data_IF_053242656921
#
_entry.id   IF_053242656921
#
_cell.length_a   1.000
_cell.length_b   1.000
_cell.length_c   1.000
_cell.angle_alpha   90.00
_cell.angle_beta   90.00
_cell.angle_gamma   90.00
#
_symmetry.space_group_name_H-M   'P 1'
#
loop_
_entity.id
_entity.type
_entity.pdbx_description
1 polymer ?
#
# COMPACT_ATOMS: atom_id res chain seq x y z
N UNK A 1 7.28 9.38 7.66
CA UNK A 1 5.85 10.43 6.92
C UNK A 1 5.08 10.49 8.36
N UNK A 2 4.49 11.33 8.91
CA UNK A 2 3.71 11.62 10.52
C UNK A 2 2.92 10.83 10.36
N UNK A 3 2.48 10.22 11.42
CA UNK A 3 1.03 9.12 11.63
C UNK A 3 -0.08 9.77 11.05
N UNK A 4 -0.40 11.27 11.54
CA UNK A 4 -1.30 12.09 10.57
C UNK A 4 -1.15 12.04 8.84
N UNK A 5 -0.16 12.10 8.19
CA UNK A 5 -0.42 12.14 6.68
C UNK A 5 -0.19 10.68 6.33
N UNK A 6 -0.25 9.24 7.25
CA UNK A 6 -0.60 8.08 7.06
C UNK A 6 -1.86 7.94 7.46
N UNK A 7 -2.35 8.34 7.99
CA UNK A 7 -4.46 8.17 8.25
C UNK A 7 -4.83 8.61 7.19
N UNK A 8 -4.38 9.96 6.94
CA UNK A 8 -5.01 10.88 5.60
C UNK A 8 -5.13 9.78 4.30
N UNK A 9 -3.67 9.15 4.05
CA UNK A 9 -3.78 8.43 2.95
C UNK A 9 -4.54 6.85 2.70
N UNK A 10 -4.12 6.20 4.00
CA UNK A 10 -4.06 4.69 3.93
C UNK A 10 -5.31 4.83 5.21
N UNK A 11 -5.98 5.24 5.85
CA UNK A 11 -7.45 5.33 6.77
C UNK A 11 -8.05 4.40 6.44
N UNK A 12 -8.17 4.41 4.64
CA UNK A 12 -8.77 3.83 3.74
C UNK A 12 -9.15 1.93 4.23
N UNK A 13 -7.63 1.87 4.00
CA UNK A 13 -6.95 0.53 3.82
C UNK A 13 -6.88 -0.45 5.55
N UNK A 14 -6.75 1.02 5.90
CA UNK A 14 -6.58 0.32 7.79
C UNK A 14 -7.56 0.07 8.22
N UNK A 15 -8.91 0.32 8.05
CA UNK A 15 -10.31 0.27 8.05
C UNK A 15 -10.89 -0.99 7.17
N UNK A 16 -10.14 -1.17 5.95
CA UNK A 16 -10.66 -2.60 5.49
C UNK A 16 -9.99 -3.71 6.26
N UNK A 17 -8.78 -3.90 5.94
CA UNK A 17 -7.37 -4.84 6.11
C UNK A 17 -7.63 -5.65 7.36
N UNK A 18 -7.86 -4.51 8.62
CA UNK A 18 -7.44 -3.77 9.65
C UNK A 18 -5.87 -3.19 10.30
N UNK A 19 -6.05 -2.80 11.72
CA UNK A 19 -4.59 -2.48 12.12
C UNK A 19 -3.37 -3.45 11.95
N UNK A 20 -3.48 -5.12 11.95
CA UNK A 20 -2.26 -5.42 11.93
C UNK A 20 -1.51 -5.84 11.01
N UNK A 21 -2.73 -5.78 9.95
CA UNK A 21 -2.59 -6.29 8.17
C UNK A 21 -2.11 -5.03 7.83
N UNK A 22 -1.93 -3.75 8.26
CA UNK A 22 -2.06 -2.62 7.80
C UNK A 22 -0.52 -2.67 8.03
N UNK A 23 -0.09 -2.95 9.30
CA UNK A 23 1.50 -2.99 9.97
C UNK A 23 2.24 -3.72 8.76
N UNK A 24 1.73 -5.22 8.27
CA UNK A 24 2.33 -6.24 7.55
C UNK A 24 2.57 -5.35 6.26
N UNK A 25 1.73 -4.93 6.07
CA UNK A 25 2.04 -3.86 4.18
C UNK A 25 3.32 -2.85 4.53
N UNK A 26 3.40 -2.36 5.38
CA UNK A 26 4.08 -1.22 5.82
C UNK A 26 4.98 -1.57 5.91
N UNK A 27 5.83 -2.48 6.56
CA UNK A 27 6.79 -3.73 6.12
C UNK A 27 6.90 -4.76 5.20
N UNK A 28 6.41 -4.80 4.19
CA UNK A 28 6.49 -5.63 2.71
C UNK A 28 7.09 -4.63 1.92
N UNK A 29 8.40 -5.60 1.73
CA UNK A 29 9.07 -4.84 0.29
C UNK A 29 8.19 -6.00 -1.10
N UNK A 30 7.72 -5.05 -2.30
CA UNK A 30 7.67 -5.84 -3.21
C UNK A 30 8.22 -6.10 -4.58
N UNK A 31 8.78 -6.84 -5.41
CA UNK A 31 8.82 -6.68 -6.72
C UNK A 31 8.70 -6.84 -7.49
N UNK A 32 8.44 -5.84 -8.72
CA UNK A 32 7.80 -5.69 -9.95
C UNK A 32 8.17 -5.91 -11.21
N UNK A 33 8.33 -6.95 -11.92
CA UNK A 33 9.33 -7.20 -12.52
C UNK A 33 8.29 -6.54 -14.19
N UNK A 34 8.85 -6.07 -14.94
CA UNK A 34 7.88 -5.65 -15.83
C UNK A 34 6.61 -4.50 -15.87
N UNK A 35 7.24 -3.28 -16.48
CA UNK A 35 6.16 -2.26 -16.05
C UNK A 35 5.63 -1.67 -17.24
N UNK A 36 5.16 -2.97 -17.87
CA UNK A 36 3.96 -2.88 -19.32
C UNK A 36 2.59 -2.48 -18.72
N UNK A 37 1.63 -3.03 -19.73
CA UNK A 37 0.29 -2.83 -19.10
C UNK A 37 -0.21 -3.30 -17.81
N UNK A 38 0.41 -4.61 -17.62
CA UNK A 38 -0.11 -5.27 -15.93
C UNK A 38 0.75 -4.56 -15.10
N UNK A 39 2.28 -4.56 -15.34
CA UNK A 39 2.59 -4.41 -14.12
C UNK A 39 3.02 -2.65 -13.51
N UNK A 40 2.43 -2.22 -14.47
CA UNK A 40 2.21 -0.56 -14.06
C UNK A 40 0.96 -0.81 -13.19
N UNK A 41 -0.34 -1.48 -13.81
CA UNK A 41 -1.44 -0.79 -13.09
C UNK A 41 -1.35 -1.83 -11.48
N UNK A 42 -0.30 -3.00 -11.12
CA UNK A 42 0.18 -3.70 -10.08
C UNK A 42 0.65 -2.71 -9.27
N UNK A 43 1.66 -1.66 -9.34
CA UNK A 43 2.28 -0.90 -8.95
C UNK A 43 1.54 0.22 -8.27
N UNK A 44 0.67 0.66 -8.91
CA UNK A 44 -0.28 1.69 -8.52
C UNK A 44 -1.09 0.89 -7.22
N UNK A 45 -1.47 -0.53 -7.81
CA UNK A 45 -1.98 -1.14 -6.84
C UNK A 45 -1.64 -0.87 -5.39
N UNK A 46 -0.32 -1.20 -5.69
CA UNK A 46 0.98 -1.44 -4.18
C UNK A 46 0.90 -0.45 -3.67
N UNK A 47 1.18 0.58 -4.14
CA UNK A 47 1.64 2.22 -4.11
C UNK A 47 0.06 3.08 -3.04
N UNK A 48 -0.99 2.48 -3.51
CA UNK A 48 -1.97 2.69 -2.74
C UNK A 48 -2.71 1.89 -1.18
N UNK A 49 -1.66 0.83 -1.46
CA UNK A 49 -2.57 -0.02 -0.35
C UNK A 49 -1.64 0.13 0.95
N UNK A 50 -0.94 0.78 0.83
CA UNK A 50 -0.02 1.15 2.38
C UNK A 50 0.90 1.05 1.96
#
# INVERSE_FOLDING_TARGET
MSEQVTDIRFGGIKRLYGQQQFEWLQQAHFCVVGIGGVGSWTAEALARTG
#
